data_IF_981652786530
#
_entry.id   IF_981652786530
#
_cell.length_a   1.000
_cell.length_b   1.000
_cell.length_c   1.000
_cell.angle_alpha   90.00
_cell.angle_beta   90.00
_cell.angle_gamma   90.00
#
_symmetry.space_group_name_H-M   'P 1'
#
loop_
_entity.id
_entity.type
_entity.pdbx_description
1 polymer ?
#
# COMPACT_ATOMS: atom_id res chain seq x y z
N UNK A 1 -1.60 23.90 21.36
CA UNK A 1 -0.33 23.12 20.94
C UNK A 1 0.67 22.93 21.72
N UNK A 2 1.22 21.65 22.12
CA UNK A 2 2.46 21.63 22.87
C UNK A 2 3.41 22.01 21.45
N UNK A 3 5.01 22.42 22.56
CA UNK A 3 5.87 22.96 21.69
C UNK A 3 6.53 21.99 21.15
N UNK A 4 6.47 22.56 20.03
CA UNK A 4 7.40 21.57 18.82
C UNK A 4 5.82 21.09 17.33
N UNK A 5 4.61 21.45 17.87
CA UNK A 5 3.55 20.60 16.81
C UNK A 5 3.18 21.36 15.90
N UNK A 6 3.07 20.73 15.03
CA UNK A 6 2.35 22.03 13.92
C UNK A 6 1.49 21.02 13.15
N UNK A 7 0.43 21.84 12.69
CA UNK A 7 -0.58 21.15 11.50
C UNK A 7 -0.11 21.85 10.53
N UNK A 8 -0.13 20.46 9.53
CA UNK A 8 0.92 20.24 8.10
C UNK A 8 -0.18 20.01 6.86
N UNK A 9 -0.34 20.38 5.77
CA UNK A 9 -0.81 19.62 5.16
C UNK A 9 -0.18 18.11 4.69
N UNK A 10 -1.17 17.25 4.11
CA UNK A 10 -0.31 15.97 4.13
C UNK A 10 0.40 16.19 2.60
N UNK A 11 -0.08 16.54 1.68
CA UNK A 11 1.13 16.75 0.30
C UNK A 11 2.51 17.62 0.69
N UNK A 12 2.57 18.12 1.58
CA UNK A 12 3.86 19.17 2.51
C UNK A 12 4.69 17.90 2.69
N UNK A 13 4.24 16.67 3.22
CA UNK A 13 4.99 16.02 4.22
C UNK A 13 4.98 14.89 3.77
N UNK A 14 4.45 14.37 2.56
CA UNK A 14 4.22 13.33 1.90
C UNK A 14 4.17 13.43 0.63
N UNK A 15 5.01 13.00 -0.65
CA UNK A 15 4.68 12.36 -2.12
C UNK A 15 3.22 11.61 -2.39
N UNK A 16 2.47 12.11 -3.51
CA UNK A 16 1.38 11.14 -3.82
C UNK A 16 2.01 10.58 -5.11
N UNK A 17 1.40 9.69 -5.31
CA UNK A 17 1.81 8.53 -6.68
C UNK A 17 0.39 8.13 -7.07
N UNK A 18 -0.73 8.57 -8.03
CA UNK A 18 -1.31 7.74 -8.82
C UNK A 18 -1.35 7.14 -9.02
N UNK A 19 -1.99 5.53 -9.57
CA UNK A 19 -1.53 4.74 -10.44
C UNK A 19 -2.29 4.90 -11.66
N UNK A 20 -1.37 3.78 -12.90
CA UNK A 20 -1.37 4.37 -13.94
C UNK A 20 -2.84 3.44 -14.75
N UNK A 21 -3.15 3.87 -15.61
CA UNK A 21 -4.51 3.59 -16.36
C UNK A 21 -4.56 2.06 -17.46
N UNK A 22 -3.85 1.03 -17.07
CA UNK A 22 -3.54 -0.21 -17.81
C UNK A 22 -5.10 -0.88 -18.38
N UNK A 23 -4.61 -1.61 -19.45
CA UNK A 23 -5.61 -1.94 -20.18
C UNK A 23 -6.18 -3.16 -19.67
N UNK A 24 -7.10 -3.42 -18.77
CA UNK A 24 -7.85 -4.81 -18.19
C UNK A 24 -7.59 -6.21 -19.11
N UNK A 25 -7.64 -6.05 -20.43
CA UNK A 25 -7.42 -7.29 -21.15
C UNK A 25 -6.30 -8.07 -21.40
N UNK A 26 -5.23 -6.87 -20.61
CA UNK A 26 -3.80 -7.71 -20.94
C UNK A 26 -3.44 -7.95 -19.19
N UNK A 27 -4.56 -8.07 -18.05
CA UNK A 27 -4.57 -8.94 -16.92
C UNK A 27 -4.56 -10.00 -16.88
N UNK A 28 -4.25 -10.94 -16.28
CA UNK A 28 -3.71 -11.93 -15.90
C UNK A 28 -3.49 -12.37 -14.41
N UNK A 29 -3.49 -13.60 -14.28
CA UNK A 29 -3.34 -14.73 -13.21
C UNK A 29 -2.37 -15.44 -13.05
N UNK A 30 -1.83 -15.47 -14.32
CA UNK A 30 -1.05 -16.66 -14.95
C UNK A 30 0.58 -16.30 -14.39
N UNK A 31 0.93 -15.38 -13.51
CA UNK A 31 2.50 -14.85 -13.38
C UNK A 31 2.88 -14.67 -14.81
N UNK A 32 2.31 -13.79 -15.99
CA UNK A 32 2.66 -13.12 -17.05
C UNK A 32 2.61 -12.14 -16.92
N UNK A 33 4.05 -11.11 -16.83
CA UNK A 33 4.43 -9.93 -17.16
C UNK A 33 4.82 -9.38 -15.68
N UNK A 34 4.46 -8.56 -15.24
CA UNK A 34 5.08 -7.08 -13.89
C UNK A 34 3.68 -7.63 -13.19
N UNK A 35 3.93 -8.12 -11.56
CA UNK A 35 2.29 -7.90 -10.71
C UNK A 35 1.83 -6.24 -10.74
N UNK A 36 0.54 -6.24 -10.56
CA UNK A 36 0.04 -5.72 -10.84
C UNK A 36 -0.93 -5.37 -8.96
N UNK A 37 -1.09 -3.71 -8.25
CA UNK A 37 -1.60 -3.68 -7.58
C UNK A 37 -3.14 -2.95 -7.92
N UNK A 38 -3.97 -3.43 -7.51
CA UNK A 38 -5.49 -3.33 -7.32
C UNK A 38 -6.18 -3.46 -6.09
N UNK A 39 -7.41 -1.83 -5.91
CA UNK A 39 -7.76 -2.16 -4.64
C UNK A 39 -7.76 -3.44 -3.75
N UNK A 40 -8.97 -4.62 -4.39
CA UNK A 40 -8.78 -5.56 -3.53
C UNK A 40 -7.80 -6.39 -2.75
N UNK A 41 -6.14 -5.81 -3.67
CA UNK A 41 -5.23 -6.72 -3.00
C UNK A 41 -4.75 -5.72 -2.04
N UNK A 42 -5.17 -5.03 -1.62
CA UNK A 42 -4.53 -3.61 -0.93
C UNK A 42 -4.59 -4.24 0.87
N UNK A 43 -5.59 -4.79 1.29
CA UNK A 43 -5.87 -5.58 2.31
C UNK A 43 -4.56 -6.39 2.67
N UNK A 44 -4.37 -7.01 1.79
CA UNK A 44 -3.22 -8.33 1.97
C UNK A 44 -1.88 -7.76 2.00
N UNK A 45 -1.88 -6.92 1.45
CA UNK A 45 -0.32 -6.17 0.87
C UNK A 45 0.34 -6.81 -0.27
N UNK A 46 -0.11 -7.86 -1.20
CA UNK A 46 0.46 -8.95 -1.98
C UNK A 46 -0.79 -9.12 -3.03
N UNK A 47 -0.21 -9.22 -4.08
CA UNK A 47 -1.20 -9.75 -5.36
C UNK A 47 -0.68 -10.66 -5.75
N UNK A 48 -1.54 -11.68 -6.79
CA UNK A 48 -1.42 -12.80 -7.87
C UNK A 48 -2.17 -11.98 -9.47
N UNK A 49 -1.94 -10.97 -9.43
CA UNK A 49 -2.62 -10.07 -10.41
C UNK A 49 -1.44 -10.12 -11.50
N UNK A 50 -1.37 -9.83 -12.09
CA UNK A 50 -0.38 -9.35 -13.47
C UNK A 50 -0.89 -8.49 -14.42
N UNK A 51 0.02 -7.99 -15.29
CA UNK A 51 -0.21 -7.25 -16.76
C UNK A 51 0.73 -7.67 -17.65
N UNK A 52 1.16 -8.02 -18.47
CA UNK A 52 1.60 -7.48 -19.92
C UNK A 52 2.28 -6.08 -20.70
N UNK A 53 1.39 -5.54 -20.18
CA UNK A 53 1.55 -4.13 -20.21
C UNK A 53 2.45 -3.26 -19.56
N UNK A 54 3.63 -2.63 -20.02
CA UNK A 54 4.56 -2.03 -19.52
C UNK A 54 4.44 -0.39 -19.01
N UNK A 55 4.71 0.04 -18.07
CA UNK A 55 4.89 1.53 -17.94
C UNK A 55 5.78 2.03 -17.24
N UNK A 56 5.97 3.37 -17.04
CA UNK A 56 7.03 4.14 -16.29
C UNK A 56 7.22 3.89 -14.66
N UNK A 57 7.92 3.48 -14.40
CA UNK A 57 9.22 3.57 -13.12
C UNK A 57 8.18 4.01 -12.15
N UNK A 58 8.11 5.19 -12.56
CA UNK A 58 7.06 6.02 -11.77
C UNK A 58 5.95 5.71 -11.19
N UNK A 59 5.87 4.52 -11.89
CA UNK A 59 4.04 3.72 -11.23
C UNK A 59 3.93 2.59 -10.72
N UNK A 60 5.57 2.53 -9.87
CA UNK A 60 5.92 1.08 -9.53
C UNK A 60 5.50 1.38 -7.83
N UNK A 61 5.44 0.18 -6.87
CA UNK A 61 5.34 0.43 -5.57
C UNK A 61 6.32 -0.90 -5.63
N UNK A 62 6.83 -0.89 -4.23
CA UNK A 62 7.73 -1.66 -3.13
C UNK A 62 7.53 -2.08 -2.09
N UNK A 63 8.08 -3.05 -1.64
CA UNK A 63 7.90 -3.45 -0.13
C UNK A 63 8.68 -2.09 1.19
N UNK A 64 6.97 -2.33 1.29
CA UNK A 64 7.29 -1.06 2.44
C UNK A 64 6.51 0.33 2.45
N UNK A 65 6.09 0.04 0.65
CA UNK A 65 5.23 1.56 0.43
C UNK A 65 3.52 1.54 0.61
N UNK A 66 3.28 2.85 1.07
CA UNK A 66 1.80 2.93 1.82
C UNK A 66 0.93 3.07 0.59
N UNK A 67 0.11 2.29 0.29
CA UNK A 67 -0.73 2.20 -0.52
C UNK A 67 -2.35 2.27 -0.38
N UNK A 68 -2.99 2.82 -0.68
CA UNK A 68 -4.36 3.62 -0.30
C UNK A 68 -5.49 3.22 -1.65
N UNK A 69 -6.21 2.46 -1.87
CA UNK A 69 -7.39 2.51 -2.60
C UNK A 69 -8.48 3.69 -2.53
N UNK A 70 -8.82 3.98 -3.89
CA UNK A 70 -9.47 5.44 -3.98
C UNK A 70 -10.80 5.49 -4.51
N UNK A 71 -11.43 4.09 -4.69
CA UNK A 71 -12.81 3.62 -4.94
C UNK A 71 -13.41 2.64 -3.87
N UNK A 72 -14.63 2.67 -3.33
CA UNK A 72 -15.37 2.26 -2.27
C UNK A 72 -15.01 1.59 -1.19
N UNK A 73 -14.62 0.68 -0.75
CA UNK A 73 -13.85 1.05 0.57
C UNK A 73 -12.39 1.55 0.41
N UNK A 74 -12.03 2.52 1.01
CA UNK A 74 -10.52 3.39 1.24
C UNK A 74 -9.92 2.18 1.74
N UNK A 75 -9.76 1.15 1.38
CA UNK A 75 -8.05 0.44 1.83
C UNK A 75 -6.83 1.04 1.76
N UNK A 76 -6.10 0.81 3.53
CA UNK A 76 -5.06 1.71 3.32
C UNK A 76 -4.10 0.06 4.24
N UNK A 77 -2.75 0.10 3.48
CA UNK A 77 -1.93 -1.09 4.49
C UNK A 77 -0.74 -0.65 3.09
N UNK A 78 0.17 -0.93 4.47
CA UNK A 78 1.89 -1.17 3.65
C UNK A 78 1.85 -2.28 2.57
N UNK A 79 2.60 -2.39 1.32
CA UNK A 79 2.85 -3.46 0.64
C UNK A 79 4.11 -4.04 1.21
N UNK A 80 3.81 -5.51 1.04
CA UNK A 80 4.39 -6.71 1.31
C UNK A 80 4.98 -7.24 0.20
N UNK A 81 4.15 -7.15 -1.22
CA UNK A 81 4.50 -8.09 -1.96
C UNK A 81 5.99 -7.72 -2.89
N UNK A 82 6.21 -8.34 -4.25
CA UNK A 82 7.27 -8.29 -4.63
C UNK A 82 7.04 -6.29 -5.29
N UNK A 83 7.85 -5.73 -6.14
CA UNK A 83 7.65 -4.67 -6.85
C UNK A 83 6.31 -5.02 -8.03
N UNK A 84 5.30 -4.02 -7.65
CA UNK A 84 4.65 -4.24 -8.55
C UNK A 84 3.95 -2.60 -9.29
N UNK A 85 3.22 -2.89 -10.46
CA UNK A 85 2.97 -1.47 -10.97
C UNK A 85 1.58 -1.28 -9.86
N UNK A 86 1.16 0.29 -9.56
CA UNK A 86 -0.42 0.75 -9.04
C UNK A 86 -1.33 1.01 -10.03
N UNK A 87 -2.22 0.20 -10.27
CA UNK A 87 -3.26 -0.17 -11.32
C UNK A 87 -3.94 1.67 -10.81
N UNK A 88 -4.79 2.09 -11.74
CA UNK A 88 -5.65 3.53 -11.69
C UNK A 88 -6.28 3.15 -10.49
N UNK A 89 -7.09 3.86 -9.43
CA UNK A 89 -8.03 4.18 -8.47
C UNK A 89 -7.06 3.12 -7.21
N UNK A 90 -5.52 3.38 -7.27
CA UNK A 90 -4.90 3.34 -6.21
C UNK A 90 -3.99 4.35 -6.08
N UNK A 91 -3.33 4.94 -4.80
CA UNK A 91 -2.19 5.17 -5.08
C UNK A 91 -1.05 5.02 -3.61
N UNK A 92 -0.09 5.50 -4.43
CA UNK A 92 1.05 5.45 -3.10
C UNK A 92 1.38 6.61 -2.09
N UNK A 93 1.48 6.88 -1.11
CA UNK A 93 1.46 7.55 -0.15
C UNK A 93 3.47 7.54 0.09
N UNK A 94 4.19 8.17 -0.23
CA UNK A 94 5.87 8.08 0.19
C UNK A 94 6.25 9.60 1.12
N UNK A 95 6.63 8.94 2.47
CA UNK A 95 6.63 10.67 3.02
C UNK A 95 8.02 11.18 2.56
N UNK A 96 8.39 12.20 2.74
CA UNK A 96 9.64 13.31 2.16
C UNK A 96 10.62 13.15 3.54
N UNK A 97 10.28 12.30 4.58
CA UNK A 97 11.38 11.88 5.51
C UNK A 97 10.88 10.22 5.79
N UNK A 98 11.89 9.72 5.71
CA UNK A 98 11.61 7.76 6.10
C UNK A 98 11.35 7.91 7.40
N UNK A 99 11.65 8.35 8.24
CA UNK A 99 11.68 8.22 9.74
C UNK A 99 10.03 8.28 10.01
N UNK A 100 9.16 9.48 9.36
CA UNK A 100 7.93 9.25 8.97
C UNK A 100 6.74 8.08 8.79
N UNK A 101 7.41 7.26 8.14
CA UNK A 101 6.71 6.28 7.40
C UNK A 101 5.70 5.49 8.60
N UNK A 102 6.51 4.60 9.41
CA UNK A 102 5.53 4.16 10.17
C UNK A 102 4.42 5.17 11.08
N UNK A 103 4.14 6.47 11.09
CA UNK A 103 3.23 7.48 11.15
C UNK A 103 2.55 7.56 10.39
N UNK A 104 2.96 7.80 9.45
CA UNK A 104 2.16 8.53 8.41
C UNK A 104 1.06 7.38 8.21
N UNK A 105 1.68 5.92 7.79
CA UNK A 105 0.53 4.94 7.77
C UNK A 105 -0.53 4.55 8.50
N UNK A 106 -0.27 5.35 9.95
CA UNK A 106 -1.18 5.41 11.19
C UNK A 106 -2.33 7.06 11.16
N UNK A 107 -1.39 7.97 11.24
CA UNK A 107 -2.26 9.05 10.29
C UNK A 107 -3.10 9.50 9.67
N UNK A 108 -2.81 9.00 8.63
CA UNK A 108 -3.65 9.25 7.28
C UNK A 108 -5.06 8.47 7.84
N UNK A 109 -4.99 7.54 8.49
CA UNK A 109 -6.35 6.48 8.48
C UNK A 109 -7.43 7.47 8.52
N UNK A 110 -7.87 8.21 10.05
CA UNK A 110 -8.88 8.56 10.10
C UNK A 110 -9.07 9.66 8.73
N UNK A 111 -8.58 10.19 8.49
CA UNK A 111 -8.92 11.12 7.49
C UNK A 111 -9.44 10.64 6.51
N UNK A 112 -8.89 9.39 5.83
CA UNK A 112 -9.17 8.41 4.66
C UNK A 112 -10.59 8.07 4.99
N UNK A 113 -10.94 7.47 6.01
CA UNK A 113 -12.00 6.88 6.51
C UNK A 113 -12.80 7.83 6.89
N UNK A 114 -12.59 8.99 6.98
CA UNK A 114 -13.66 9.90 7.12
C UNK A 114 -14.09 10.44 5.31
N UNK A 115 -13.61 10.51 4.56
CA UNK A 115 -13.73 10.50 3.32
C UNK A 115 -14.70 9.61 2.95
N UNK A 116 -14.39 8.25 3.14
CA UNK A 116 -14.85 6.95 3.02
C UNK A 116 -16.67 7.12 3.59
N UNK A 117 -16.62 7.69 4.64
CA UNK A 117 -18.20 8.07 4.65
C UNK A 117 -18.97 9.04 4.37
N UNK A 118 -17.80 10.23 4.12
CA UNK A 118 -18.72 11.43 3.91
C UNK A 118 -18.61 11.68 2.16
N UNK A 119 -17.89 10.97 1.82
CA UNK A 119 -17.78 11.42 -0.16
C UNK A 119 -19.52 10.04 -0.35
N UNK A 120 -20.13 10.73 -0.58
CA UNK A 120 -21.19 10.44 -0.95
C UNK A 120 -21.50 10.85 -2.40
N UNK A 121 -21.38 9.30 -3.65
CA UNK A 121 -21.25 9.84 -4.80
C UNK A 121 -22.56 8.98 -5.22
N UNK A 122 -23.16 9.19 -6.26
CA UNK A 122 -24.71 8.45 -6.53
C UNK A 122 -24.67 7.34 -6.88
N UNK A 123 -23.63 6.62 -6.49
CA UNK A 123 -23.53 4.82 -6.69
C UNK A 123 -21.88 4.50 -6.32
N UNK A 124 -20.99 5.28 -5.94
CA UNK A 124 -19.68 4.87 -5.21
C UNK A 124 -18.98 5.72 -4.51
N UNK A 125 -18.45 5.85 -3.89
CA UNK A 125 -17.66 6.61 -2.73
C UNK A 125 -16.25 6.63 -3.61
N UNK A 126 -15.73 7.70 -4.02
CA UNK A 126 -14.44 8.23 -4.96
C UNK A 126 -13.72 9.27 -4.16
N UNK A 127 -12.06 8.57 -3.50
CA UNK A 127 -11.15 9.58 -2.77
C UNK A 127 -10.21 10.50 -3.87
N UNK A 128 -10.95 11.41 -4.63
CA UNK A 128 -10.33 12.18 -5.40
C UNK A 128 -9.10 13.22 -4.83
N UNK A 129 -8.19 13.20 -6.17
CA UNK A 129 -7.00 14.48 -4.95
C UNK A 129 -7.36 15.60 -4.76
N UNK A 130 -8.63 16.17 -4.74
CA UNK A 130 -8.94 17.04 -4.40
C UNK A 130 -9.17 16.88 -3.02
N UNK A 131 -9.35 15.67 -2.31
CA UNK A 131 -9.75 15.28 -0.56
C UNK A 131 -8.52 15.66 0.04
N UNK A 132 -7.75 14.53 -0.60
CA UNK A 132 -6.39 14.23 -0.28
C UNK A 132 -5.68 15.46 -0.09
N UNK A 133 -5.72 16.57 -1.22
CA UNK A 133 -5.21 18.41 -0.90
C UNK A 133 -5.49 18.80 0.52
N UNK A 134 -6.67 18.32 1.00
CA UNK A 134 -7.51 18.87 2.47
C UNK A 134 -7.19 18.47 3.59
N UNK A 135 -6.17 16.98 3.14
CA UNK A 135 -6.04 16.60 4.85
C UNK A 135 -4.57 17.47 5.26
N UNK A 136 -4.82 17.39 6.92
CA UNK A 136 -4.08 18.01 7.54
C UNK A 136 -3.39 17.13 8.69
N UNK A 137 -2.47 16.91 9.18
CA UNK A 137 -2.17 16.09 9.74
C UNK A 137 -1.47 16.91 11.14
N UNK A 138 -1.53 16.55 12.35
CA UNK A 138 -1.05 16.82 13.23
C UNK A 138 0.66 16.47 13.37
N UNK A 139 1.56 16.66 13.11
CA UNK A 139 3.30 17.26 13.01
C UNK A 139 3.76 17.17 14.31
N UNK A 140 4.80 16.46 14.75
CA UNK A 140 5.97 16.95 16.07
C UNK A 140 7.41 16.92 15.33
N UNK A 141 8.21 16.67 16.43
CA UNK A 141 9.88 16.93 16.45
C UNK A 141 9.65 15.19 16.14
N UNK A 142 11.03 14.95 15.70
CA UNK A 142 11.27 13.68 14.51
C UNK A 142 11.46 12.97 15.55
N UNK A 143 11.58 12.50 17.00
CA UNK A 143 11.83 11.73 18.24
C UNK A 143 10.56 11.31 18.10
N UNK A 144 9.70 11.72 18.13
CA UNK A 144 8.05 10.85 18.30
C UNK A 144 7.88 10.29 16.73
N UNK A 145 8.54 9.89 15.60
CA UNK A 145 8.12 9.39 14.91
C UNK A 145 9.32 7.77 14.96
N UNK A 146 9.95 7.87 15.78
CA UNK A 146 11.36 7.04 15.98
C UNK A 146 10.61 5.32 16.47
N UNK A 147 9.44 5.29 17.67
CA UNK A 147 8.99 4.25 17.54
C UNK A 147 8.13 3.59 16.82
N UNK A 148 7.33 4.55 16.35
CA UNK A 148 6.57 4.24 14.90
C UNK A 148 7.33 3.56 13.66
N UNK A 149 8.00 4.15 12.98
CA UNK A 149 9.24 3.24 12.47
C UNK A 149 10.32 2.07 12.90
N UNK A 150 10.41 1.91 13.74
CA UNK A 150 10.67 0.79 14.57
C UNK A 150 9.55 -0.35 14.69
N UNK A 151 8.47 0.37 14.82
CA UNK A 151 7.12 -1.03 15.20
C UNK A 151 7.07 -1.31 13.20
N UNK A 152 7.23 -0.25 12.63
CA UNK A 152 6.59 -0.26 11.44
C UNK A 152 7.82 -1.34 10.50
N UNK A 153 8.98 -1.37 10.72
CA UNK A 153 9.99 -1.96 10.30
C UNK A 153 10.33 -3.41 10.36
N UNK A 154 9.68 -3.70 11.62
CA UNK A 154 9.27 -4.88 12.45
C UNK A 154 7.85 -5.84 11.99
N UNK A 155 7.01 -4.87 12.01
CA UNK A 155 6.00 -5.33 10.91
C UNK A 155 6.49 -5.99 9.32
N UNK A 156 7.18 -4.96 8.37
CA UNK A 156 7.22 -5.38 7.15
C UNK A 156 8.06 -6.83 7.76
N UNK A 157 9.36 -7.02 8.11
CA UNK A 157 10.24 -7.53 8.11
C UNK A 157 9.51 -9.23 8.85
N UNK A 158 8.05 -9.14 9.25
CA UNK A 158 7.95 -10.69 9.75
C UNK A 158 6.68 -10.86 8.99
N UNK A 159 5.65 -9.57 7.99
CA UNK A 159 5.38 -9.85 6.71
C UNK A 159 5.94 -10.73 5.75
N UNK A 160 7.33 -10.03 5.44
CA UNK A 160 8.11 -10.92 4.54
C UNK A 160 8.31 -12.27 4.81
N UNK A 161 8.71 -12.27 6.19
CA UNK A 161 9.21 -13.77 7.17
C UNK A 161 7.46 -14.42 6.43
N UNK A 162 6.48 -14.14 6.97
CA UNK A 162 5.08 -14.93 6.32
C UNK A 162 5.01 -15.35 5.44
N UNK A 163 4.98 -14.59 4.07
CA UNK A 163 5.35 -14.70 2.91
C UNK A 163 6.22 -15.92 2.51
N UNK A 164 7.45 -15.83 2.92
CA UNK A 164 8.65 -16.99 2.63
C UNK A 164 8.33 -18.22 3.28
N UNK A 165 7.42 -18.72 4.59
CA UNK A 165 7.10 -19.51 5.32
C UNK A 165 5.90 -20.21 4.43
N UNK A 166 5.00 -19.10 3.80
CA UNK A 166 3.88 -19.64 3.12
C UNK A 166 4.33 -20.69 1.91
N UNK A 167 5.39 -19.67 1.35
CA UNK A 167 6.09 -20.26 -0.19
C UNK A 167 7.13 -21.80 0.22
N UNK A 168 7.50 -21.89 1.17
CA UNK A 168 7.99 -22.84 2.20
C UNK A 168 7.39 -24.03 2.02
N UNK A 169 6.28 -24.03 2.63
CA UNK A 169 4.72 -24.94 3.41
C UNK A 169 4.31 -25.22 1.81
N UNK A 170 4.11 -24.88 0.74
CA UNK A 170 3.24 -24.90 -0.39
C UNK A 170 4.08 -25.59 -1.51
N UNK A 171 5.53 -25.50 -1.39
CA UNK A 171 6.60 -26.39 -2.45
C UNK A 171 6.68 -27.65 -1.37
N UNK A 172 6.92 -27.32 -0.07
CA UNK A 172 7.24 -28.92 0.73
C UNK A 172 6.13 -29.79 0.70
N UNK A 173 4.43 -28.81 0.67
CA UNK A 173 3.32 -29.90 0.61
C UNK A 173 3.25 -30.67 -1.07
N UNK A 174 3.62 -29.51 -1.78
CA UNK A 174 3.75 -30.33 -3.09
C UNK A 174 4.31 -31.73 -3.24
N UNK A 175 5.32 -31.44 -2.41
CA UNK A 175 6.52 -32.73 -2.86
C UNK A 175 6.36 -33.84 -2.18
N UNK A 176 5.98 -33.57 -1.02
CA UNK A 176 5.02 -34.20 -0.26
C UNK A 176 3.68 -35.40 -0.71
N UNK A 177 2.84 -34.35 -1.16
CA UNK A 177 1.41 -35.09 -2.25
C UNK A 177 2.18 -35.84 -3.45
N UNK A 178 3.53 -35.33 -4.24
CA UNK A 178 3.42 -36.22 -5.31
C UNK A 178 4.63 -37.42 -5.26
N UNK A 179 5.23 -37.68 -3.27
CA UNK A 179 5.86 -39.25 -3.33
C UNK A 179 7.39 -38.70 -3.45
N UNK A 180 7.93 -37.16 -3.79
CA UNK A 180 9.47 -37.26 -3.86
C UNK A 180 10.01 -36.95 -2.40
N UNK A 181 9.36 -36.62 -1.21
CA UNK A 181 9.61 -36.92 0.49
C UNK A 181 8.78 -38.05 0.59
N UNK A 182 9.15 -38.45 1.12
CA UNK A 182 8.72 -39.98 2.43
C UNK A 182 8.81 -39.05 4.33
N UNK A 183 7.78 -39.08 4.79
CA UNK A 183 7.72 -38.75 6.21
C UNK A 183 8.41 -39.84 6.55
#
# INVERSE_FOLDING_TARGET
>A
MPEGWKKEKLIDIANIQYGFAFDGSLFNTQGKGTPIVRIRNIPNGITNDYTTQEADEQYTVSNGDIVVGMDGEFHINSWSGNTAYLVQRTCKFEPKKEIMRGWLLQAIYEPIKFFEKTVVSATVAHLGKKHIDTIELLTGPDELYVPFEYLFQKRQLLLNQNILLAEARDRLLSKLMSGELEV
#
